data_IF_320585755924
#
_entry.id   IF_320585755924
#
_cell.length_a   1.000
_cell.length_b   1.000
_cell.length_c   1.000
_cell.angle_alpha   90.00
_cell.angle_beta   90.00
_cell.angle_gamma   90.00
#
_symmetry.space_group_name_H-M   'P 1'
#
loop_
_entity.id
_entity.type
_entity.pdbx_description
1 polymer ?
#
# COMPACT_ATOMS: atom_id res chain seq x y z
N UNK A 1 -13.79 49.65 -26.11
CA UNK A 1 -14.48 49.02 -24.72
C UNK A 1 -14.76 47.63 -24.54
N UNK A 2 -15.06 47.17 -23.32
CA UNK A 2 -15.16 45.89 -23.46
C UNK A 2 -16.63 45.17 -23.46
N UNK A 3 -16.47 44.13 -24.44
CA UNK A 3 -17.37 43.21 -24.72
C UNK A 3 -18.63 43.03 -23.93
N UNK A 4 -18.12 42.63 -22.47
CA UNK A 4 -18.53 42.25 -21.37
C UNK A 4 -19.48 43.52 -20.61
N UNK A 5 -19.68 44.31 -21.19
CA UNK A 5 -20.16 45.40 -20.83
C UNK A 5 -21.70 45.49 -19.94
N UNK A 6 -22.65 45.00 -20.68
CA UNK A 6 -23.84 44.12 -20.24
C UNK A 6 -23.66 43.31 -18.91
N UNK A 7 -22.68 42.57 -19.11
CA UNK A 7 -22.04 42.06 -17.49
C UNK A 7 -22.15 43.16 -16.54
N UNK A 8 -21.43 44.23 -16.79
CA UNK A 8 -21.25 44.99 -15.96
C UNK A 8 -19.45 45.43 -15.89
N UNK A 9 -18.75 45.26 -16.94
CA UNK A 9 -17.12 45.48 -17.15
C UNK A 9 -17.81 46.89 -17.64
N UNK A 10 -16.77 47.90 -17.07
CA UNK A 10 -16.94 49.24 -17.32
C UNK A 10 -14.86 49.64 -17.97
N UNK A 11 -14.44 48.55 -17.99
CA UNK A 11 -12.84 49.10 -18.63
C UNK A 11 -13.01 49.41 -20.32
N UNK A 12 -11.94 50.25 -20.03
CA UNK A 12 -11.90 51.28 -21.57
C UNK A 12 -10.17 50.60 -21.56
N UNK A 13 -9.79 50.23 -22.94
CA UNK A 13 -8.61 49.95 -23.20
C UNK A 13 -8.17 49.95 -24.73
N UNK A 14 -6.83 50.57 -24.96
CA UNK A 14 -6.33 50.89 -25.96
C UNK A 14 -6.62 49.26 -26.97
N UNK A 15 -7.01 49.31 -28.16
CA UNK A 15 -7.09 48.11 -29.04
C UNK A 15 -6.35 47.26 -28.97
N UNK A 16 -4.63 47.29 -28.72
CA UNK A 16 -3.53 46.83 -28.66
C UNK A 16 -3.86 45.52 -27.37
N UNK A 17 -4.79 45.48 -26.67
CA UNK A 17 -4.80 45.28 -25.26
C UNK A 17 -6.00 44.33 -24.99
N UNK A 18 -6.72 44.29 -26.31
CA UNK A 18 -8.01 44.45 -25.94
C UNK A 18 -8.02 42.09 -26.03
N UNK A 19 -7.62 41.71 -26.63
CA UNK A 19 -7.14 40.08 -25.76
C UNK A 19 -6.67 39.73 -24.81
N UNK A 20 -5.91 40.72 -23.93
CA UNK A 20 -4.97 40.46 -22.63
C UNK A 20 -6.49 41.06 -22.16
N UNK A 21 -7.04 41.86 -21.77
CA UNK A 21 -8.54 41.93 -21.40
C UNK A 21 -9.25 41.15 -21.01
N UNK A 22 -9.90 40.26 -22.61
CA UNK A 22 -10.73 39.48 -22.72
C UNK A 22 -10.36 38.26 -21.70
N UNK A 23 -9.26 38.13 -22.46
CA UNK A 23 -8.40 36.72 -21.58
C UNK A 23 -8.92 36.74 -19.97
N UNK A 24 -8.75 37.71 -19.34
CA UNK A 24 -8.60 37.83 -17.88
C UNK A 24 -9.70 38.91 -17.27
N UNK A 25 -10.62 39.12 -18.14
CA UNK A 25 -12.04 40.02 -17.87
C UNK A 25 -12.89 39.18 -16.67
N UNK A 26 -13.36 40.40 -15.58
CA UNK A 26 -13.78 39.69 -14.73
C UNK A 26 -15.08 39.38 -14.56
N UNK A 27 -15.45 39.71 -15.83
CA UNK A 27 -17.05 39.96 -15.80
C UNK A 27 -17.33 39.04 -16.92
N UNK A 28 -16.41 38.06 -17.95
CA UNK A 28 -16.58 36.83 -18.55
C UNK A 28 -17.41 35.81 -17.79
N UNK A 29 -18.16 34.96 -18.65
CA UNK A 29 -18.94 34.10 -18.47
C UNK A 29 -18.11 32.79 -18.52
N UNK A 30 -18.14 32.15 -17.16
CA UNK A 30 -17.23 30.29 -17.10
C UNK A 30 -18.16 29.90 -16.43
N UNK A 31 -17.90 28.46 -17.56
CA UNK A 31 -18.59 27.35 -17.03
C UNK A 31 -18.16 26.59 -16.04
N UNK A 32 -18.71 26.07 -14.68
CA UNK A 32 -18.33 25.74 -13.56
C UNK A 32 -17.71 24.56 -14.03
N UNK A 33 -15.86 24.47 -13.61
CA UNK A 33 -15.70 23.25 -13.79
C UNK A 33 -15.67 21.74 -13.02
N UNK A 34 -17.16 21.87 -11.92
CA UNK A 34 -17.13 20.68 -11.70
C UNK A 34 -17.86 19.42 -12.46
N UNK A 35 -17.68 18.49 -12.40
CA UNK A 35 -18.37 17.47 -13.24
C UNK A 35 -20.00 17.51 -12.59
N UNK A 36 -20.75 17.91 -13.34
CA UNK A 36 -22.27 17.76 -12.84
C UNK A 36 -23.35 18.81 -12.59
N UNK A 37 -22.06 20.08 -12.51
CA UNK A 37 -23.06 21.14 -11.83
C UNK A 37 -23.19 21.84 -12.88
N UNK A 38 -22.49 21.99 -14.17
CA UNK A 38 -23.05 23.06 -15.33
C UNK A 38 -23.94 24.51 -15.16
N UNK A 39 -23.05 25.06 -13.95
CA UNK A 39 -23.67 26.86 -13.89
C UNK A 39 -22.62 27.04 -14.19
N UNK A 40 -23.15 28.34 -15.42
CA UNK A 40 -22.49 29.46 -15.89
C UNK A 40 -22.26 30.77 -14.89
N UNK A 41 -21.25 30.85 -14.14
CA UNK A 41 -20.61 31.89 -13.25
C UNK A 41 -19.72 32.82 -13.94
N UNK A 42 -19.85 33.83 -13.57
CA UNK A 42 -19.11 35.37 -14.09
C UNK A 42 -17.45 35.18 -13.07
N UNK A 43 -16.47 34.84 -13.81
CA UNK A 43 -14.89 34.76 -13.16
C UNK A 43 -14.75 35.34 -11.90
N UNK A 44 -15.14 36.34 -11.73
CA UNK A 44 -14.98 37.35 -10.48
C UNK A 44 -16.10 36.36 -9.15
N UNK A 45 -16.67 35.61 -10.07
CA UNK A 45 -17.71 35.30 -8.68
C UNK A 45 -17.44 33.62 -8.28
N UNK A 46 -16.67 32.97 -9.88
CA UNK A 46 -16.12 31.24 -9.85
C UNK A 46 -16.13 30.74 -8.14
N UNK A 47 -15.11 31.77 -6.99
CA UNK A 47 -14.30 31.54 -6.05
C UNK A 47 -15.74 30.94 -4.69
N UNK A 48 -16.70 31.98 -4.94
CA UNK A 48 -17.51 31.88 -4.07
C UNK A 48 -18.56 31.16 -4.34
N UNK A 49 -18.69 30.92 -5.53
CA UNK A 49 -19.40 29.89 -6.43
C UNK A 49 -18.83 28.46 -5.87
N UNK A 50 -17.65 28.17 -5.74
CA UNK A 50 -16.71 27.22 -5.31
C UNK A 50 -17.31 26.37 -3.91
N UNK A 51 -17.37 27.35 -2.66
CA UNK A 51 -17.30 27.39 -2.00
C UNK A 51 -18.74 26.72 -1.28
N UNK A 52 -19.82 26.74 -1.86
CA UNK A 52 -21.24 26.30 -2.13
C UNK A 52 -21.98 25.59 -2.92
N UNK A 53 -20.53 25.16 -3.86
CA UNK A 53 -20.88 24.27 -5.00
C UNK A 53 -21.46 22.58 -5.07
N UNK A 54 -22.98 22.15 -4.85
CA UNK A 54 -22.73 21.03 -4.30
C UNK A 54 -22.06 19.53 -4.94
N UNK A 55 -21.85 19.94 -6.44
CA UNK A 55 -20.73 18.92 -7.35
C UNK A 55 -19.10 19.11 -6.77
N UNK A 56 -18.98 20.06 -5.73
CA UNK A 56 -17.75 20.32 -5.86
C UNK A 56 -16.96 18.31 -5.00
N UNK A 57 -15.79 18.67 -5.29
CA UNK A 57 -15.55 17.39 -5.31
C UNK A 57 -13.79 17.63 -5.42
N UNK A 58 -13.11 16.89 -4.21
CA UNK A 58 -11.73 17.23 -4.17
C UNK A 58 -11.05 15.81 -3.53
N UNK A 59 -9.75 14.89 -3.99
CA UNK A 59 -9.42 14.09 -3.33
C UNK A 59 -8.50 14.80 -2.06
N UNK A 60 -8.44 14.22 -0.75
CA UNK A 60 -7.77 14.55 0.50
C UNK A 60 -6.72 15.18 -0.06
N UNK A 61 -6.67 16.55 0.84
CA UNK A 61 -4.78 17.42 0.08
C UNK A 61 -3.68 16.49 0.86
N UNK A 62 -4.16 15.63 1.71
CA UNK A 62 -2.98 15.05 3.20
C UNK A 62 -2.31 13.37 2.11
N UNK A 63 -3.47 13.29 0.72
CA UNK A 63 -2.86 12.19 0.07
C UNK A 63 -3.44 10.76 0.74
N UNK A 64 -4.53 10.79 1.61
CA UNK A 64 -4.77 9.81 1.89
C UNK A 64 -5.90 9.32 0.78
N UNK A 65 -6.22 9.87 -0.15
CA UNK A 65 -7.21 9.04 -1.54
C UNK A 65 -8.59 9.08 -1.01
N UNK A 66 -9.04 9.41 0.36
CA UNK A 66 -10.40 10.03 0.23
C UNK A 66 -11.03 11.18 -0.63
N UNK A 67 -12.31 10.78 -1.44
CA UNK A 67 -12.32 11.73 -2.14
C UNK A 67 -13.81 12.66 -1.24
N UNK A 68 -13.28 13.90 -0.91
CA UNK A 68 -13.89 14.82 -0.26
C UNK A 68 -15.35 15.66 -0.72
N UNK A 69 -16.27 15.58 -0.36
CA UNK A 69 -17.60 16.31 -1.07
C UNK A 69 -17.73 17.54 0.17
N UNK A 70 -18.17 18.88 0.02
CA UNK A 70 -18.81 19.49 0.79
C UNK A 70 -19.41 18.91 1.90
N UNK A 71 -20.02 18.18 2.00
CA UNK A 71 -20.66 17.50 3.48
C UNK A 71 -18.92 16.97 4.34
N UNK A 72 -18.71 16.66 3.59
CA UNK A 72 -17.61 15.44 4.42
C UNK A 72 -16.39 16.07 4.77
N UNK A 73 -15.69 17.45 4.37
CA UNK A 73 -15.20 17.98 4.03
C UNK A 73 -14.50 18.21 5.57
N UNK A 74 -15.61 18.69 6.04
CA UNK A 74 -15.27 19.78 7.59
C UNK A 74 -14.79 18.68 9.09
N UNK A 75 -15.30 17.19 8.47
CA UNK A 75 -15.61 15.94 9.50
C UNK A 75 -14.53 15.11 8.96
N UNK A 76 -13.70 15.06 7.78
CA UNK A 76 -12.84 14.26 7.31
C UNK A 76 -11.39 14.41 8.34
N UNK A 77 -11.00 13.26 9.28
CA UNK A 77 -9.81 13.04 9.82
C UNK A 77 -9.26 12.06 9.12
N UNK A 78 -8.07 12.43 7.95
CA UNK A 78 -7.20 11.73 7.48
C UNK A 78 -6.40 10.84 8.25
N UNK A 79 -5.87 10.90 9.47
CA UNK A 79 -5.11 10.68 9.91
C UNK A 79 -5.98 8.95 10.40
N UNK A 80 -7.25 9.15 10.96
CA UNK A 80 -8.16 8.55 11.47
C UNK A 80 -8.55 7.49 10.15
N UNK A 81 -8.57 7.83 9.05
CA UNK A 81 -8.88 7.07 7.90
C UNK A 81 -7.42 5.90 7.22
N UNK A 82 -6.61 6.54 7.51
CA UNK A 82 -5.19 5.98 7.10
C UNK A 82 -4.94 5.08 8.19
N UNK A 83 -5.13 5.06 9.68
CA UNK A 83 -5.02 4.17 10.39
C UNK A 83 -5.86 3.35 10.64
N UNK A 84 -7.15 3.68 10.43
CA UNK A 84 -7.91 2.35 10.27
C UNK A 84 -7.35 1.11 8.72
N UNK A 85 -7.42 1.80 7.92
CA UNK A 85 -6.33 1.28 6.57
C UNK A 85 -5.38 0.48 7.15
N UNK A 86 -4.20 1.19 7.45
CA UNK A 86 -3.48 -0.09 8.07
C UNK A 86 -3.56 -0.80 9.11
N UNK A 87 -4.43 -0.62 9.90
CA UNK A 87 -4.85 -1.27 11.07
C UNK A 87 -6.01 -3.00 10.57
N UNK A 88 -6.67 -2.32 9.53
CA UNK A 88 -7.11 -3.79 8.47
C UNK A 88 -6.28 -4.37 7.69
N UNK A 89 -5.43 -3.77 7.16
CA UNK A 89 -4.96 -4.39 6.39
C UNK A 89 -3.21 -5.43 7.13
N UNK A 90 -3.11 -4.60 8.28
CA UNK A 90 -1.93 -5.52 9.18
C UNK A 90 -2.70 -7.03 9.91
N UNK A 91 -4.54 -6.23 9.79
CA UNK A 91 -5.22 -8.01 10.63
C UNK A 91 -5.37 -8.88 9.78
N UNK A 92 -5.56 -8.53 8.45
CA UNK A 92 -5.62 -9.59 7.03
C UNK A 92 -4.41 -10.53 6.97
N UNK A 93 -3.07 -9.31 6.74
CA UNK A 93 -2.12 -10.00 6.74
C UNK A 93 -1.31 -11.61 7.91
N UNK A 94 -1.88 -10.95 9.28
CA UNK A 94 -2.16 -11.91 10.04
C UNK A 94 -2.35 -12.89 9.94
N UNK A 95 -3.92 -12.69 9.57
CA UNK A 95 -4.90 -13.54 9.04
C UNK A 95 -4.54 -15.03 7.84
N UNK A 96 -3.79 -14.64 7.18
CA UNK A 96 -3.18 -15.09 6.36
C UNK A 96 -2.25 -15.81 6.56
N UNK A 97 -0.94 -15.09 6.90
CA UNK A 97 0.36 -15.96 7.66
C UNK A 97 -0.32 -16.99 8.49
N UNK A 98 -1.35 -16.55 9.72
CA UNK A 98 -1.71 -17.64 10.56
C UNK A 98 -2.63 -18.82 9.61
N UNK A 99 -3.07 -18.63 8.56
CA UNK A 99 -3.70 -19.71 7.76
C UNK A 99 -2.52 -20.55 7.18
N UNK A 100 -2.06 -20.16 6.63
CA UNK A 100 -0.56 -20.79 5.82
C UNK A 100 0.48 -21.47 7.10
N UNK A 101 0.70 -21.57 8.37
CA UNK A 101 1.17 -21.80 9.24
C UNK A 101 0.31 -23.25 9.48
N UNK A 102 -0.77 -23.08 9.83
CA UNK A 102 -1.71 -24.16 9.90
C UNK A 102 -1.81 -25.46 8.79
N UNK A 103 -1.77 -24.84 7.37
CA UNK A 103 -1.74 -25.59 6.46
C UNK A 103 -0.61 -26.35 6.40
N UNK A 104 0.79 -25.34 6.94
CA UNK A 104 2.22 -26.11 6.74
C UNK A 104 1.99 -27.39 7.30
N UNK A 105 1.22 -27.03 8.82
CA UNK A 105 1.22 -27.63 10.27
C UNK A 105 0.64 -29.21 9.88
N UNK A 106 -0.52 -29.30 8.67
CA UNK A 106 -1.16 -30.05 8.88
C UNK A 106 -0.54 -31.24 7.67
N UNK A 107 0.16 -30.12 6.70
CA UNK A 107 1.47 -30.83 5.76
C UNK A 107 2.60 -31.67 6.62
N UNK A 108 2.92 -31.15 7.38
CA UNK A 108 4.04 -31.73 7.98
C UNK A 108 3.47 -33.08 9.28
N UNK A 109 2.84 -32.85 9.86
CA UNK A 109 1.87 -33.66 10.10
C UNK A 109 1.64 -34.98 9.36
N UNK A 110 0.81 -35.06 8.02
CA UNK A 110 0.56 -35.74 7.17
C UNK A 110 1.89 -37.09 6.65
N UNK A 111 2.69 -35.29 6.53
CA UNK A 111 3.98 -36.18 5.91
C UNK A 111 4.56 -37.29 6.75
N UNK A 112 4.97 -36.79 7.84
CA UNK A 112 5.33 -37.64 9.45
C UNK A 112 4.46 -38.81 9.28
N UNK A 113 3.33 -38.86 9.34
CA UNK A 113 2.30 -40.23 9.48
C UNK A 113 2.78 -41.03 7.70
N UNK A 114 2.95 -40.71 6.56
CA UNK A 114 3.09 -41.42 5.51
C UNK A 114 4.61 -41.77 6.03
N UNK A 115 5.59 -41.31 6.03
CA UNK A 115 6.76 -41.84 6.51
C UNK A 115 6.80 -42.69 7.51
N UNK A 116 6.20 -42.66 8.38
CA UNK A 116 5.97 -43.85 9.56
C UNK A 116 5.73 -44.89 9.23
N UNK A 117 4.03 -44.68 7.52
CA UNK A 117 3.22 -45.93 7.43
C UNK A 117 4.45 -46.44 6.49
N UNK A 118 5.46 -46.25 5.45
CA UNK A 118 6.21 -46.41 4.51
C UNK A 118 7.07 -47.36 5.85
N UNK A 119 7.90 -47.12 6.96
CA UNK A 119 8.40 -47.67 7.61
C UNK A 119 8.40 -49.15 8.13
N UNK A 120 7.16 -48.79 8.58
CA UNK A 120 6.15 -50.07 9.35
C UNK A 120 6.24 -51.10 7.95
N UNK A 121 5.52 -50.78 6.82
CA UNK A 121 5.47 -51.22 5.47
C UNK A 121 6.94 -52.44 5.04
N UNK A 122 7.72 -51.21 4.80
CA UNK A 122 9.26 -51.95 4.66
C UNK A 122 9.14 -53.16 6.12
N UNK A 123 9.40 -52.57 7.57
CA UNK A 123 9.93 -53.79 8.29
C UNK A 123 8.88 -54.83 8.35
N UNK A 124 7.85 -54.63 7.65
CA UNK A 124 6.73 -56.02 7.28
C UNK A 124 7.10 -56.76 6.37
N UNK A 125 7.89 -56.60 5.01
CA UNK A 125 8.05 -56.74 4.59
C UNK A 125 10.11 -57.33 4.32
N UNK A 126 10.20 -57.63 5.81
CA UNK A 126 11.69 -57.60 5.98
C UNK A 126 11.20 -59.04 6.48
N UNK A 127 10.46 -59.93 5.44
CA UNK A 127 10.49 -61.75 6.26
C UNK A 127 12.22 -63.04 5.00
N UNK A 128 12.80 -63.18 5.83
CA UNK A 128 13.65 -63.68 6.13
C UNK A 128 15.06 -63.35 4.55
N UNK A 129 16.17 -62.99 5.48
CA UNK A 129 17.33 -63.27 4.62
C UNK A 129 17.85 -64.76 5.08
N UNK A 130 17.45 -65.98 4.68
CA UNK A 130 18.11 -66.72 4.56
C UNK A 130 19.02 -66.59 4.62
N UNK A 131 20.33 -67.20 5.86
CA UNK A 131 21.80 -67.06 5.98
C UNK A 131 22.60 -67.58 4.19
N UNK A 132 22.92 -66.24 3.69
CA UNK A 132 24.00 -66.24 2.54
C UNK A 132 25.53 -66.28 3.08
N UNK A 133 25.78 -67.12 3.66
CA UNK A 133 26.93 -67.71 3.20
C UNK A 133 27.80 -66.26 3.48
N UNK A 134 29.10 -66.59 4.52
CA UNK A 134 30.42 -65.67 4.50
C UNK A 134 31.19 -66.19 3.04
N UNK A 135 31.12 -64.17 2.58
CA UNK A 135 32.05 -64.29 1.53
C UNK A 135 32.79 -62.84 1.10
N UNK A 136 34.19 -62.46 1.56
CA UNK A 136 34.93 -61.50 1.81
C UNK A 136 34.49 -60.57 0.35
N UNK A 137 34.35 -59.15 0.65
CA UNK A 137 34.50 -57.97 -0.42
C UNK A 137 34.55 -56.41 -0.07
N UNK A 138 35.53 -55.97 0.67
CA UNK A 138 36.21 -54.63 0.40
C UNK A 138 35.29 -53.52 1.01
N UNK A 139 36.28 -53.06 2.27
CA UNK A 139 35.82 -51.91 2.86
C UNK A 139 35.82 -50.75 1.96
N UNK A 140 34.52 -49.66 2.03
CA UNK A 140 34.60 -48.48 1.49
C UNK A 140 34.17 -47.39 2.84
N UNK A 141 34.57 -46.96 3.53
CA UNK A 141 34.87 -45.71 4.35
C UNK A 141 33.90 -44.62 3.84
N UNK A 142 33.10 -44.22 3.83
CA UNK A 142 32.54 -42.41 3.92
C UNK A 142 32.30 -41.84 4.98
N UNK A 143 32.88 -40.79 5.43
CA UNK A 143 32.74 -40.16 6.25
C UNK A 143 31.53 -39.31 7.44
N UNK A 144 31.19 -39.83 8.02
CA UNK A 144 30.12 -39.10 8.98
C UNK A 144 31.36 -37.82 10.33
N UNK A 145 31.32 -36.82 9.22
CA UNK A 145 32.31 -35.67 9.63
C UNK A 145 31.47 -34.79 10.30
N UNK A 146 31.11 -35.20 11.75
CA UNK A 146 30.55 -34.06 12.87
C UNK A 146 30.85 -32.83 13.24
N UNK A 147 30.96 -31.81 12.22
CA UNK A 147 31.52 -30.46 12.59
C UNK A 147 30.72 -29.91 13.66
N UNK A 148 31.07 -29.61 14.90
CA UNK A 148 30.65 -28.82 15.80
C UNK A 148 31.21 -27.79 15.65
N UNK A 149 31.42 -26.38 15.34
CA UNK A 149 32.55 -25.25 15.53
C UNK A 149 31.70 -24.26 16.76
N UNK A 150 32.15 -24.10 17.90
CA UNK A 150 32.10 -23.14 19.18
C UNK A 150 33.03 -22.22 18.77
N UNK A 151 32.93 -20.83 18.98
CA UNK A 151 34.72 -20.19 19.12
C UNK A 151 33.87 -19.09 18.04
N UNK A 152 34.43 -17.99 17.72
CA UNK A 152 34.30 -16.96 18.86
C UNK A 152 34.18 -15.20 18.57
N UNK A 153 33.99 -14.39 19.18
CA UNK A 153 33.55 -13.20 19.17
C UNK A 153 34.31 -12.33 17.80
N UNK A 154 33.73 -11.26 17.47
CA UNK A 154 34.51 -9.83 17.63
C UNK A 154 33.71 -8.63 18.12
N UNK A 155 34.30 -7.43 19.02
CA UNK A 155 33.35 -6.33 19.53
C UNK A 155 33.65 -5.35 18.03
N UNK A 156 32.88 -4.46 18.11
CA UNK A 156 33.14 -3.03 17.96
C UNK A 156 32.14 -2.28 18.47
N UNK A 157 32.61 -1.38 19.20
CA UNK A 157 32.34 -0.03 20.31
C UNK A 157 32.06 1.42 19.19
N UNK A 158 31.17 2.54 19.58
CA UNK A 158 31.36 3.56 19.26
C UNK A 158 29.99 3.92 18.33
N UNK A 159 29.39 4.67 18.86
CA UNK A 159 29.11 6.06 19.73
C UNK A 159 28.02 7.02 19.22
N UNK A 160 27.29 7.59 20.14
CA UNK A 160 27.06 9.18 19.52
C UNK A 160 26.33 9.73 18.53
N UNK A 161 25.28 10.40 18.25
CA UNK A 161 24.46 12.10 19.22
C UNK A 161 23.13 11.66 19.25
N UNK A 162 22.52 12.29 20.40
CA UNK A 162 21.56 12.86 20.87
C UNK A 162 22.08 14.36 20.27
N UNK A 163 21.22 15.12 19.76
CA UNK A 163 21.35 16.64 19.73
C UNK A 163 19.89 17.13 20.08
N UNK A 164 19.81 17.81 20.45
CA UNK A 164 18.30 18.72 21.34
C UNK A 164 19.02 19.97 21.19
N UNK A 165 18.01 20.66 21.21
CA UNK A 165 17.39 22.32 20.84
C UNK A 165 17.76 22.78 19.56
N UNK A 166 17.17 23.77 19.10
CA UNK A 166 16.53 25.02 19.63
C UNK A 166 14.81 24.84 19.04
#
# INVERSE_FOLDING_TARGET
MCRNAQQGCRATFPLSNEYLHISNCPYEWQLCPHEGCGQQVLRKDAQAHDQSCSHWRQLCPMGCGTLLVRENQAQHNCYRELHQRYVAERRRQRAIAANLRRKMQRMQSRMAQIRRQINLMCESLEVGDLEAEEGEGTAWTDANATSRSSNRHRHTNSSSSRVRHI
#
